data_IF_461877565939
#
_entry.id   IF_461877565939
#
_cell.length_a   1.000
_cell.length_b   1.000
_cell.length_c   1.000
_cell.angle_alpha   90.00
_cell.angle_beta   90.00
_cell.angle_gamma   90.00
#
_symmetry.space_group_name_H-M   'P 1'
#
loop_
_entity.id
_entity.type
_entity.pdbx_description
1 polymer ?
#
# COMPACT_ATOMS: atom_id res chain seq x y z
N UNK A 1 -20.82 12.55 11.82
CA UNK A 1 -21.49 11.24 11.59
C UNK A 1 -22.46 11.01 12.91
N UNK A 2 -21.85 10.64 13.90
CA UNK A 2 -22.51 10.48 15.19
C UNK A 2 -23.92 11.76 15.87
N UNK A 3 -23.59 13.10 15.38
CA UNK A 3 -24.86 13.52 15.77
C UNK A 3 -25.03 14.19 14.26
N UNK A 4 -25.39 13.99 13.16
CA UNK A 4 -25.78 14.18 11.87
C UNK A 4 -26.99 12.57 12.21
N UNK A 5 -26.95 11.71 12.84
CA UNK A 5 -27.95 10.47 12.50
C UNK A 5 -28.07 10.07 11.11
N UNK A 6 -26.63 9.50 10.68
CA UNK A 6 -26.48 9.00 9.57
C UNK A 6 -27.12 7.20 9.59
N UNK A 7 -27.07 6.71 9.05
CA UNK A 7 -27.60 4.95 8.86
C UNK A 7 -26.43 3.94 9.16
N UNK A 8 -24.84 4.75 8.71
CA UNK A 8 -23.76 3.75 8.66
C UNK A 8 -22.73 4.97 8.26
N UNK A 9 -21.46 4.29 9.27
CA UNK A 9 -20.45 5.18 8.77
C UNK A 9 -19.35 4.29 8.20
N UNK A 10 -18.48 4.60 6.87
CA UNK A 10 -17.72 3.66 6.39
C UNK A 10 -15.74 4.76 6.28
N UNK A 11 -14.96 4.30 7.09
CA UNK A 11 -13.82 5.17 7.01
C UNK A 11 -12.28 4.59 7.52
N UNK A 12 -11.37 5.12 6.81
CA UNK A 12 -10.06 4.65 7.18
C UNK A 12 -9.48 5.04 8.76
N UNK A 13 -9.07 3.68 9.01
CA UNK A 13 -9.21 3.56 10.86
C UNK A 13 -7.30 4.07 10.72
N UNK A 14 -7.33 4.89 11.94
CA UNK A 14 -5.66 5.52 12.06
C UNK A 14 -5.21 5.11 13.42
N UNK A 15 -5.76 4.09 13.76
CA UNK A 15 -5.79 3.22 14.81
C UNK A 15 -5.42 4.19 16.56
N UNK A 16 -5.76 5.45 16.21
CA UNK A 16 -5.75 6.52 17.75
C UNK A 16 -6.92 5.58 18.72
N UNK A 17 -6.47 6.06 19.58
CA UNK A 17 -7.08 5.63 20.94
C UNK A 17 -8.42 6.83 20.70
N UNK A 18 -8.50 7.65 20.12
CA UNK A 18 -9.36 9.08 20.33
C UNK A 18 -10.61 8.17 19.72
N UNK A 19 -9.89 7.51 17.91
CA UNK A 19 -10.93 7.29 16.94
C UNK A 19 -11.31 5.97 17.34
N UNK A 20 -10.85 5.11 18.09
CA UNK A 20 -10.91 3.86 18.71
C UNK A 20 -12.62 4.17 20.01
N UNK A 21 -12.38 5.00 20.82
CA UNK A 21 -13.46 5.63 21.17
C UNK A 21 -14.67 5.93 20.56
N UNK A 22 -14.20 7.15 19.79
CA UNK A 22 -15.51 7.43 19.03
C UNK A 22 -16.22 6.48 18.01
N UNK A 23 -15.62 5.26 17.57
CA UNK A 23 -16.19 4.09 16.46
C UNK A 23 -16.65 3.09 17.59
N UNK A 24 -16.11 3.01 18.53
CA UNK A 24 -17.35 1.79 19.83
C UNK A 24 -18.07 3.06 20.21
N UNK A 25 -18.24 4.40 20.39
CA UNK A 25 -19.97 5.20 20.79
C UNK A 25 -20.86 5.11 19.57
N UNK A 26 -20.14 5.50 18.06
CA UNK A 26 -21.38 5.56 16.71
C UNK A 26 -21.61 4.00 16.96
N UNK A 27 -20.98 2.70 17.76
CA UNK A 27 -21.76 0.91 17.40
C UNK A 27 -22.63 1.42 18.92
N UNK A 28 -22.44 1.68 19.69
CA UNK A 28 -23.41 2.07 20.91
C UNK A 28 -24.24 2.77 20.67
N UNK A 29 -24.25 3.53 19.79
CA UNK A 29 -25.40 4.55 19.50
C UNK A 29 -26.40 3.84 18.56
N UNK A 30 -26.16 2.77 17.66
CA UNK A 30 -26.54 1.61 16.76
C UNK A 30 -25.85 2.20 15.46
N UNK A 31 -25.13 2.68 15.29
CA UNK A 31 -24.61 3.25 13.76
C UNK A 31 -23.47 2.42 13.77
N UNK A 32 -23.89 1.51 12.63
CA UNK A 32 -22.50 0.05 11.69
C UNK A 32 -21.36 0.93 11.43
N UNK A 33 -20.60 0.59 11.70
CA UNK A 33 -18.91 1.63 10.89
C UNK A 33 -18.31 0.22 10.20
N UNK A 34 -17.71 0.68 8.74
CA UNK A 34 -17.03 -0.23 8.19
C UNK A 34 -15.69 0.63 8.10
N UNK A 35 -14.29 -0.34 8.19
CA UNK A 35 -13.14 0.32 8.31
C UNK A 35 -12.44 -0.28 6.71
N UNK A 36 -12.18 0.35 6.34
CA UNK A 36 -11.65 0.26 4.81
C UNK A 36 -10.17 1.11 4.69
N UNK A 37 -9.46 0.00 3.72
CA UNK A 37 -7.53 0.13 3.62
C UNK A 37 -7.11 0.02 4.85
N UNK A 38 -7.01 0.34 6.11
CA UNK A 38 -6.68 0.21 7.55
C UNK A 38 -7.33 -0.70 8.24
N UNK A 39 -7.27 -1.30 9.16
CA UNK A 39 -8.16 -2.24 9.94
C UNK A 39 -7.71 -1.75 11.06
N UNK A 40 -8.92 -1.52 12.44
CA UNK A 40 -8.43 -1.46 13.86
C UNK A 40 -9.43 -2.64 14.12
N UNK A 41 -9.04 -3.79 14.51
CA UNK A 41 -9.09 -4.91 15.52
C UNK A 41 -9.80 -4.73 16.51
N UNK A 42 -9.19 -3.67 17.52
CA UNK A 42 -9.47 -3.19 18.61
C UNK A 42 -10.88 -3.16 18.76
N UNK A 43 -11.50 -2.21 17.68
CA UNK A 43 -12.97 -1.40 17.59
C UNK A 43 -13.70 -2.62 17.48
N UNK A 44 -15.18 -2.66 17.92
CA UNK A 44 -16.39 -3.60 17.72
C UNK A 44 -16.82 -3.27 16.15
N UNK A 45 -16.03 -2.64 15.18
CA UNK A 45 -16.57 -2.43 13.38
C UNK A 45 -17.17 -3.62 13.33
N UNK A 46 -18.06 -3.30 12.31
CA UNK A 46 -18.95 -4.88 11.70
C UNK A 46 -17.86 -5.33 10.48
N UNK A 47 -17.92 -4.52 9.96
CA UNK A 47 -16.65 -5.42 8.68
C UNK A 47 -15.47 -4.15 8.68
N UNK A 48 -14.28 -5.44 8.25
CA UNK A 48 -13.35 -4.23 7.65
C UNK A 48 -13.17 -4.50 5.64
N UNK A 49 -12.69 -3.67 4.72
CA UNK A 49 -12.58 -3.80 3.16
C UNK A 49 -11.35 -3.49 2.84
N UNK A 50 -10.63 -4.53 2.48
CA UNK A 50 -9.03 -4.17 2.34
C UNK A 50 -8.40 -5.36 1.80
N UNK A 51 -6.77 -4.97 1.34
CA UNK A 51 -6.12 -5.38 0.93
C UNK A 51 -6.16 -7.51 1.25
N UNK A 52 -5.76 -8.25 0.59
CA UNK A 52 -5.50 -9.78 0.71
C UNK A 52 -3.82 -9.82 0.83
N UNK A 53 -3.30 -9.71 1.99
CA UNK A 53 -1.81 -9.67 2.26
C UNK A 53 -1.33 -10.69 1.20
N UNK A 54 -2.14 -11.71 1.26
CA UNK A 54 -1.09 -12.86 0.74
C UNK A 54 -1.36 -12.47 -0.64
N UNK A 55 -2.06 -12.36 -1.55
CA UNK A 55 -2.26 -11.77 -2.97
C UNK A 55 -1.29 -10.63 -2.85
N UNK A 56 -1.14 -10.33 -2.08
CA UNK A 56 -0.61 -8.74 -2.44
C UNK A 56 1.13 -9.34 -2.10
N UNK A 57 1.63 -9.76 -1.02
CA UNK A 57 2.74 -9.99 -1.05
C UNK A 57 3.18 -10.80 -2.24
N UNK A 58 2.42 -11.96 -2.99
CA UNK A 58 2.55 -12.43 -4.25
C UNK A 58 2.82 -11.66 -5.75
N UNK A 59 2.08 -10.45 -5.54
CA UNK A 59 1.96 -9.70 -6.55
C UNK A 59 3.49 -8.73 -6.78
N UNK A 60 4.12 -8.58 -5.37
CA UNK A 60 5.27 -7.97 -5.20
C UNK A 60 6.30 -9.27 -5.35
N UNK A 61 6.57 -10.30 -4.74
CA UNK A 61 7.27 -11.18 -5.33
C UNK A 61 7.30 -11.11 -7.05
N UNK A 62 6.36 -11.73 -7.85
CA UNK A 62 6.73 -11.73 -9.17
C UNK A 62 7.24 -10.50 -9.66
N UNK A 63 7.09 -9.17 -9.45
CA UNK A 63 7.77 -7.95 -9.93
C UNK A 63 9.01 -8.27 -9.37
N UNK A 64 9.50 -8.23 -8.27
CA UNK A 64 10.89 -8.66 -7.93
C UNK A 64 11.37 -9.36 -8.15
N UNK A 65 10.80 -10.83 -8.32
CA UNK A 65 11.88 -11.75 -8.98
C UNK A 65 12.09 -11.41 -10.62
N UNK A 66 11.34 -10.76 -11.31
CA UNK A 66 11.95 -9.96 -12.34
C UNK A 66 12.90 -8.92 -12.40
N UNK A 67 13.33 -8.84 -11.69
CA UNK A 67 14.06 -7.80 -11.32
C UNK A 67 15.93 -8.17 -10.59
N UNK A 68 15.31 -9.59 -9.90
CA UNK A 68 16.60 -10.08 -9.31
C UNK A 68 17.94 -10.49 -10.50
N UNK A 69 19.46 -10.12 -9.58
CA UNK A 69 20.63 -10.32 -10.42
C UNK A 69 20.72 -11.60 -11.33
N UNK A 70 21.28 -12.02 -11.77
CA UNK A 70 21.32 -13.38 -12.19
C UNK A 70 22.03 -14.42 -11.72
N UNK A 71 23.29 -13.14 -11.30
CA UNK A 71 24.17 -14.37 -10.23
C UNK A 71 24.77 -12.89 -9.26
N UNK A 72 24.77 -13.08 -7.91
CA UNK A 72 25.28 -12.71 -6.69
C UNK A 72 23.83 -12.00 -5.48
N UNK A 73 24.08 -11.06 -5.06
CA UNK A 73 23.26 -10.76 -4.05
C UNK A 73 22.37 -9.04 -5.15
N UNK A 74 20.97 -9.56 -4.73
CA UNK A 74 20.20 -8.27 -4.80
C UNK A 74 19.77 -7.66 -3.96
N UNK A 75 20.25 -6.05 -3.32
CA UNK A 75 19.48 -5.70 -2.27
C UNK A 75 17.87 -4.90 -2.62
N UNK A 76 17.09 -5.80 -1.34
CA UNK A 76 15.63 -4.78 -1.83
C UNK A 76 15.06 -4.52 -0.43
N UNK A 77 14.87 -3.10 -0.43
CA UNK A 77 14.26 -2.54 0.79
C UNK A 77 12.67 -1.95 0.46
N UNK A 78 12.20 -2.36 1.61
CA UNK A 78 10.81 -1.65 1.80
C UNK A 78 10.75 -0.42 2.55
N UNK A 79 9.96 0.04 1.54
CA UNK A 79 9.84 1.67 2.68
C UNK A 79 8.46 2.02 2.98
N UNK A 80 8.41 2.19 4.10
CA UNK A 80 6.87 2.55 4.57
C UNK A 80 6.49 3.48 5.36
N UNK A 81 5.34 4.44 5.52
CA UNK A 81 5.11 5.67 6.60
C UNK A 81 4.95 4.92 7.95
N UNK A 82 5.14 5.94 8.50
CA UNK A 82 4.48 5.31 10.23
C UNK A 82 2.80 4.90 10.09
N UNK A 83 2.43 6.06 8.99
CA UNK A 83 0.75 5.53 8.91
C UNK A 83 0.73 4.46 7.86
N UNK A 84 1.71 3.94 7.08
CA UNK A 84 0.99 3.13 6.53
C UNK A 84 1.78 1.43 6.65
N UNK A 85 2.53 1.33 7.87
CA UNK A 85 2.60 0.35 8.53
C UNK A 85 1.62 0.07 9.68
N UNK A 86 0.61 -1.01 8.67
CA UNK A 86 -0.31 -1.97 9.10
C UNK A 86 0.33 -3.44 9.48
N UNK A 87 -0.12 -4.11 10.43
CA UNK A 87 -0.66 -5.33 10.76
C UNK A 87 -0.65 -5.80 8.93
N UNK A 88 -1.38 -5.43 8.17
CA UNK A 88 -1.27 -5.87 6.73
C UNK A 88 -0.40 -5.40 5.92
N UNK A 89 0.21 -5.16 6.29
CA UNK A 89 1.25 -4.45 5.68
C UNK A 89 2.65 -5.26 5.78
N UNK A 90 2.91 -5.49 7.39
CA UNK A 90 3.76 -6.21 8.33
C UNK A 90 3.58 -8.52 7.16
N UNK A 91 2.13 -8.65 6.87
CA UNK A 91 2.01 -9.65 6.55
C UNK A 91 2.55 -10.14 5.26
N UNK A 92 2.05 -9.15 3.92
CA UNK A 92 3.00 -8.23 2.74
C UNK A 92 4.29 -8.97 2.94
N UNK A 93 5.22 -8.19 3.60
CA UNK A 93 6.84 -8.22 3.78
C UNK A 93 7.12 -9.53 4.26
N UNK A 94 6.42 -10.52 5.31
CA UNK A 94 6.22 -11.68 5.52
C UNK A 94 6.16 -12.64 4.07
N UNK A 95 4.95 -12.38 3.56
CA UNK A 95 4.89 -13.73 2.34
C UNK A 95 5.77 -13.23 1.28
N UNK A 96 6.29 -11.95 1.28
CA UNK A 96 7.23 -11.58 0.12
C UNK A 96 8.55 -12.63 0.69
N UNK A 97 8.64 -12.00 1.72
CA UNK A 97 10.06 -13.16 2.15
C UNK A 97 10.50 -14.61 2.18
N UNK A 98 8.90 -14.99 2.60
CA UNK A 98 8.98 -16.32 2.53
C UNK A 98 8.71 -17.40 1.17
N UNK A 99 8.22 -16.22 0.26
CA UNK A 99 8.56 -16.52 -1.31
C UNK A 99 9.43 -16.17 -2.29
N UNK A 100 10.15 -15.79 -2.07
CA UNK A 100 11.36 -15.50 -2.37
C UNK A 100 12.91 -16.29 -1.93
N UNK A 101 12.79 -16.33 -0.71
CA UNK A 101 13.43 -17.74 -0.07
C UNK A 101 13.14 -18.91 -0.57
N UNK A 102 11.75 -19.22 -1.04
CA UNK A 102 11.16 -20.21 -1.89
C UNK A 102 11.60 -20.89 -3.29
N UNK A 103 11.41 -19.43 -3.85
CA UNK A 103 11.96 -19.51 -5.31
C UNK A 103 13.27 -19.31 -5.39
N UNK A 104 14.74 -19.38 -4.66
CA UNK A 104 16.13 -19.18 -4.85
C UNK A 104 16.50 -19.89 -4.67
N UNK A 105 17.09 -19.42 -6.54
CA UNK A 105 17.92 -19.94 -7.57
C UNK A 105 19.84 -20.38 -7.19
N UNK A 106 20.49 -21.21 -7.54
CA UNK A 106 21.35 -21.91 -7.57
C UNK A 106 22.05 -20.40 -7.54
N UNK A 107 23.57 -19.61 -6.78
CA UNK A 107 23.84 -18.65 -7.02
C UNK A 107 23.36 -17.21 -6.81
N UNK A 108 22.13 -17.08 -6.64
CA UNK A 108 21.49 -16.08 -6.25
C UNK A 108 20.74 -15.80 -4.63
N UNK A 109 20.65 -14.69 -3.98
CA UNK A 109 20.26 -14.34 -2.87
C UNK A 109 19.97 -13.14 -3.17
N UNK A 110 18.91 -12.51 -2.01
CA UNK A 110 18.20 -11.69 -1.79
C UNK A 110 18.87 -10.90 -0.35
N UNK A 111 19.08 -9.76 -0.82
CA UNK A 111 19.36 -8.45 0.90
C UNK A 111 18.23 -8.36 1.36
N UNK A 112 16.73 -8.77 2.02
CA UNK A 112 15.70 -7.84 2.39
C UNK A 112 15.94 -6.96 3.46
N UNK A 113 15.74 -6.13 3.03
CA UNK A 113 15.38 -4.63 4.35
C UNK A 113 13.90 -4.32 4.01
N UNK A 114 13.72 -3.86 5.61
CA UNK A 114 12.59 -2.77 5.51
C UNK A 114 12.51 -1.61 6.66
N UNK A 115 12.35 -0.35 6.23
CA UNK A 115 12.01 0.71 6.36
C UNK A 115 11.08 1.60 7.09
N UNK A 116 10.96 1.69 8.08
CA UNK A 116 9.37 2.46 8.00
C UNK A 116 10.03 4.16 8.71
N UNK A 117 9.62 5.11 8.00
CA UNK A 117 9.70 6.49 8.02
C UNK A 117 8.56 7.02 8.66
N UNK A 118 9.36 7.71 10.08
CA UNK A 118 8.19 8.28 10.91
C UNK A 118 7.73 10.05 10.24
N UNK A 119 6.29 9.28 9.71
CA UNK A 119 5.49 10.60 9.17
C UNK A 119 4.94 11.72 10.29
N UNK A 120 5.65 11.86 11.25
CA UNK A 120 4.97 12.73 12.16
C UNK A 120 5.37 14.18 11.99
N UNK A 121 5.79 14.55 11.26
CA UNK A 121 5.86 15.80 10.63
C UNK A 121 5.68 15.99 9.28
N UNK A 122 5.31 17.23 8.71
CA UNK A 122 5.12 17.02 6.83
C UNK A 122 6.06 16.45 5.88
N UNK A 123 7.38 16.82 6.17
CA UNK A 123 8.23 16.90 5.74
C UNK A 123 9.14 15.31 5.79
N UNK A 124 9.19 15.16 6.85
CA UNK A 124 9.66 14.08 7.23
C UNK A 124 10.28 13.03 6.44
N UNK A 125 9.30 12.57 5.37
CA UNK A 125 9.03 11.32 4.52
C UNK A 125 9.74 11.91 2.73
N UNK A 126 9.92 12.95 2.88
CA UNK A 126 10.70 13.65 2.05
C UNK A 126 12.20 13.97 2.34
N UNK A 127 12.49 14.50 3.43
CA UNK A 127 13.76 14.67 4.29
C UNK A 127 14.73 13.03 4.42
N UNK A 128 13.90 12.47 4.33
CA UNK A 128 14.39 10.95 4.81
C UNK A 128 14.77 10.45 3.57
N UNK A 129 13.98 10.38 2.47
CA UNK A 129 14.10 9.92 0.71
C UNK A 129 15.39 10.82 0.22
N UNK A 130 15.62 12.09 0.43
CA UNK A 130 16.85 12.98 0.13
C UNK A 130 17.56 12.72 0.48
N UNK A 131 17.85 12.28 1.68
CA UNK A 131 18.87 11.57 2.72
C UNK A 131 19.70 10.58 2.14
N UNK A 132 18.55 10.03 2.32
CA UNK A 132 18.81 8.11 1.49
C UNK A 132 19.82 8.66 0.26
N UNK A 133 19.20 9.09 -0.87
CA UNK A 133 19.39 9.05 -2.14
C UNK A 133 21.01 10.49 -2.37
N UNK A 134 21.08 11.13 -0.98
CA UNK A 134 22.27 12.13 -1.01
C UNK A 134 23.46 11.43 -1.02
N UNK A 135 23.04 10.19 0.10
CA UNK A 135 24.62 9.41 0.49
C UNK A 135 24.73 8.20 -0.06
N UNK A 136 23.81 8.17 -1.64
CA UNK A 136 24.53 6.99 -2.54
C UNK A 136 25.25 5.85 -2.43
N UNK A 137 26.24 5.31 -1.38
CA UNK A 137 26.88 4.07 -1.13
C UNK A 137 26.17 2.74 -0.47
N UNK A 138 24.67 3.52 -0.40
CA UNK A 138 23.71 2.06 0.09
C UNK A 138 22.73 2.42 -0.16
N UNK A 139 22.19 2.70 -1.75
CA UNK A 139 20.61 2.80 -2.56
C UNK A 139 20.47 1.28 -2.62
N UNK A 140 19.82 1.00 -2.60
CA UNK A 140 19.11 -0.57 -2.64
C UNK A 140 18.92 -0.90 -4.08
N UNK A 141 19.45 -1.84 -4.84
CA UNK A 141 18.99 -2.68 -6.67
C UNK A 141 17.77 -2.26 -6.78
N UNK A 142 16.79 -2.87 -5.52
CA UNK A 142 15.05 -2.63 -5.74
C UNK A 142 14.27 -2.02 -4.55
N UNK A 143 13.76 -0.96 -4.59
CA UNK A 143 13.47 0.17 -4.05
C UNK A 143 11.51 -0.79 -4.09
N UNK A 144 11.12 -0.71 -2.67
CA UNK A 144 9.55 -1.16 -2.93
C UNK A 144 8.42 -0.22 -2.27
N UNK A 145 8.09 0.72 -2.69
CA UNK A 145 7.50 2.01 -1.82
C UNK A 145 6.21 1.15 -1.28
N UNK A 146 5.66 1.39 0.02
CA UNK A 146 5.00 0.92 0.56
C UNK A 146 3.41 1.47 0.76
N UNK A 147 3.34 2.88 0.08
CA UNK A 147 2.39 4.01 0.52
C UNK A 147 2.71 5.13 -1.32
N UNK A 148 1.50 5.58 -1.36
CA UNK A 148 1.63 6.58 -2.27
C UNK A 148 2.46 8.07 -2.16
N UNK A 149 3.12 8.15 -0.84
CA UNK A 149 3.73 9.69 -0.52
C UNK A 149 5.12 8.81 -0.56
N UNK A 150 5.53 8.12 -0.13
CA UNK A 150 6.84 6.92 -0.10
C UNK A 150 7.11 7.29 -1.58
N UNK A 151 5.61 6.50 -2.66
CA UNK A 151 6.11 6.55 -3.95
C UNK A 151 6.60 7.70 -4.74
N UNK A 152 5.93 8.67 -4.42
CA UNK A 152 6.02 10.20 -4.80
C UNK A 152 7.16 10.72 -5.01
N UNK A 153 8.05 10.99 -3.01
CA UNK A 153 9.36 11.11 -2.79
C UNK A 153 10.21 10.72 -3.60
N UNK A 154 10.22 9.17 -3.77
CA UNK A 154 11.12 7.91 -4.24
C UNK A 154 11.55 8.72 -5.56
N UNK A 155 10.30 8.96 -6.58
CA UNK A 155 9.77 9.26 -8.00
C UNK A 155 10.69 10.75 -7.96
N UNK A 156 10.39 11.36 -6.96
CA UNK A 156 11.39 13.28 -7.37
C UNK A 156 12.59 12.86 -7.22
N UNK A 157 12.73 11.76 -6.05
CA UNK A 157 14.30 11.45 -5.41
C UNK A 157 15.18 11.09 -6.78
N UNK A 158 14.90 9.71 -7.53
CA UNK A 158 15.49 9.58 -8.16
C UNK A 158 15.42 10.41 -9.44
N UNK A 159 14.63 11.79 -10.09
CA UNK A 159 15.15 12.17 -10.99
C UNK A 159 16.20 13.44 -10.86
N UNK A 160 16.06 13.96 -9.26
CA UNK A 160 16.81 15.44 -8.56
C UNK A 160 18.24 14.80 -8.65
N UNK A 161 18.57 13.47 -8.45
CA UNK A 161 20.02 13.19 -7.81
C UNK A 161 20.49 11.72 -8.90
N UNK A 162 19.57 12.25 -10.53
CA UNK A 162 20.23 11.35 -11.11
C UNK A 162 20.02 10.13 -11.21
N UNK A 163 19.17 9.16 -10.34
CA UNK A 163 19.42 7.79 -10.32
C UNK A 163 18.27 7.08 -11.12
N UNK A 164 17.61 7.39 -11.98
CA UNK A 164 16.55 6.71 -12.62
C UNK A 164 17.81 5.47 -13.67
N UNK A 165 17.10 4.45 -13.78
CA UNK A 165 17.33 3.31 -13.81
C UNK A 165 18.70 2.46 -13.15
N UNK A 166 18.86 3.28 -12.58
CA UNK A 166 20.28 2.30 -11.31
C UNK A 166 19.65 2.02 -10.04
N UNK A 167 18.39 2.22 -9.74
CA UNK A 167 17.78 1.47 -8.68
C UNK A 167 16.00 1.49 -9.41
N UNK A 168 15.88 -0.15 -9.16
CA UNK A 168 14.18 -0.37 -9.62
C UNK A 168 13.20 -0.12 -8.71
N UNK A 169 12.47 0.58 -9.53
CA UNK A 169 10.77 0.93 -8.23
C UNK A 169 9.85 0.29 -8.32
N UNK A 170 9.46 -0.09 -7.06
CA UNK A 170 7.86 -0.78 -7.57
C UNK A 170 7.18 0.09 -6.19
N UNK A 171 6.09 0.72 -7.34
CA UNK A 171 5.61 1.81 -6.19
C UNK A 171 4.15 1.35 -5.86
N UNK A 172 3.30 2.23 -4.71
CA UNK A 172 2.17 1.74 -4.73
C UNK A 172 1.46 3.02 -5.26
N UNK A 173 -0.13 2.40 -5.56
CA UNK A 173 -1.50 3.38 -5.89
C UNK A 173 -1.30 3.93 -7.28
N UNK A 174 -1.86 4.70 -7.75
CA UNK A 174 -2.24 5.13 -9.21
C UNK A 174 -2.51 6.54 -9.87
N UNK A 175 -1.98 7.85 -8.57
CA UNK A 175 -2.21 8.88 -8.58
C UNK A 175 -1.66 9.08 -10.61
N UNK A 176 -2.41 10.40 -10.79
CA UNK A 176 -1.51 10.79 -12.14
C UNK A 176 -0.05 11.52 -12.28
N UNK A 177 0.43 11.57 -11.52
CA UNK A 177 2.12 11.55 -10.87
C UNK A 177 2.93 10.03 -10.93
N UNK A 178 1.83 9.47 -10.47
CA UNK A 178 2.41 7.97 -10.72
C UNK A 178 2.65 6.62 -12.16
N UNK A 179 1.45 7.65 -12.19
CA UNK A 179 1.31 6.88 -13.96
C UNK A 179 2.15 7.24 -14.46
N UNK A 180 2.23 8.48 -14.91
CA UNK A 180 3.57 9.62 -15.62
C UNK A 180 4.51 8.79 -15.42
N UNK A 181 5.12 8.48 -14.04
CA UNK A 181 6.50 8.05 -13.67
C UNK A 181 6.22 6.70 -13.94
N UNK A 182 5.62 5.73 -14.54
CA UNK A 182 5.55 4.35 -14.94
C UNK A 182 5.54 4.74 -16.34
N UNK A 183 4.78 5.74 -17.12
CA UNK A 183 4.77 5.92 -18.71
C UNK A 183 6.46 6.32 -19.30
N UNK A 184 7.29 7.27 -18.16
CA UNK A 184 8.37 7.19 -18.94
C UNK A 184 9.18 6.66 -18.02
N UNK A 185 9.22 5.22 -17.53
CA UNK A 185 10.09 4.17 -17.01
C UNK A 185 10.62 4.25 -15.58
N UNK A 186 10.61 5.61 -15.12
CA UNK A 186 11.32 5.97 -14.31
C UNK A 186 11.07 5.24 -12.91
N UNK A 187 9.51 4.68 -12.63
CA UNK A 187 8.97 3.47 -12.40
C UNK A 187 8.63 2.46 -12.52
N UNK A 188 9.11 1.02 -12.11
CA UNK A 188 9.37 -0.01 -13.11
C UNK A 188 7.59 -0.38 -13.25
N UNK A 189 6.72 -0.60 -12.10
CA UNK A 189 5.55 -0.73 -11.97
C UNK A 189 4.75 -0.17 -10.55
N UNK A 190 3.84 -0.45 -10.07
CA UNK A 190 3.16 0.01 -8.80
C UNK A 190 2.12 -1.09 -8.86
N UNK A 191 1.34 -1.21 -7.28
CA UNK A 191 0.99 -2.50 -7.02
C UNK A 191 -0.62 -1.37 -6.35
N UNK A 192 -1.59 -1.67 -6.87
CA UNK A 192 -2.94 -0.90 -7.04
C UNK A 192 -4.07 -1.44 -5.98
N UNK A 193 -4.78 -0.97 -5.34
CA UNK A 193 -5.90 -2.06 -4.77
C UNK A 193 -7.37 -1.37 -5.94
N UNK A 194 -8.36 -2.56 -6.21
CA UNK A 194 -9.31 -1.86 -7.00
C UNK A 194 -10.14 -1.28 -5.66
N UNK A 195 -10.19 0.09 -6.15
CA UNK A 195 -11.38 1.11 -5.79
C UNK A 195 -12.34 0.92 -5.69
N UNK A 196 -13.12 0.35 -6.82
CA UNK A 196 -14.21 -0.03 -6.92
C UNK A 196 -14.62 -0.50 -6.11
N UNK A 197 -13.90 -1.79 -5.93
CA UNK A 197 -14.88 -2.56 -4.70
C UNK A 197 -14.65 -2.19 -3.54
N UNK A 198 -13.40 -1.51 -3.28
CA UNK A 198 -13.75 -1.09 -1.90
C UNK A 198 -14.65 -0.21 -1.73
N UNK A 199 -15.14 0.67 -2.47
CA UNK A 199 -16.33 1.54 -2.47
C UNK A 199 -17.49 0.53 -2.47
N UNK A 200 -17.36 0.04 -3.45
CA UNK A 200 -18.86 -1.18 -3.39
C UNK A 200 -19.09 -2.70 -2.18
N UNK A 201 -18.09 -3.00 -1.78
CA UNK A 201 -17.71 -3.45 -0.90
C UNK A 201 -18.12 -2.89 0.36
N UNK A 202 -17.81 -2.20 0.71
CA UNK A 202 -18.03 -0.97 1.83
C UNK A 202 -19.26 -0.25 1.93
N UNK A 203 -20.15 -0.67 1.07
CA UNK A 203 -21.58 -0.10 0.67
C UNK A 203 -22.26 -1.59 0.99
N UNK A 204 -21.85 -2.02 0.56
CA UNK A 204 -22.80 -3.69 0.42
C UNK A 204 -22.55 -4.33 2.01
N UNK A 205 -21.43 -4.33 3.18
CA UNK A 205 -21.53 -4.20 4.33
C UNK A 205 -22.28 -3.74 5.44
N UNK A 206 -22.10 -2.25 4.87
CA UNK A 206 -23.59 -1.93 5.25
C UNK A 206 -24.70 -2.11 5.42
N UNK A 207 -25.02 -2.49 4.03
CA UNK A 207 -26.03 -2.51 3.10
C UNK A 207 -26.90 -4.24 4.13
N UNK A 208 -25.96 -4.73 4.13
CA UNK A 208 -26.22 -6.38 5.06
C UNK A 208 -26.32 -6.08 6.08
N UNK A 209 -25.63 -5.53 7.10
CA UNK A 209 -25.74 -5.50 8.44
C UNK A 209 -27.59 -4.89 8.92
N UNK A 210 -27.34 -3.46 7.61
CA UNK A 210 -28.53 -3.08 8.24
C UNK A 210 -30.14 -3.76 7.66
N UNK A 211 -29.57 -4.94 7.02
CA UNK A 211 -30.79 -5.86 6.20
C UNK A 211 -30.99 -6.82 7.12
N UNK A 212 -29.89 -7.46 7.53
CA UNK A 212 -30.05 -8.62 8.21
C UNK A 212 -29.21 -8.80 9.43
N UNK A 213 -29.02 -7.71 10.07
CA UNK A 213 -28.32 -7.64 11.53
C UNK A 213 -26.80 -8.42 11.20
N UNK A 214 -26.26 -8.64 10.57
CA UNK A 214 -24.55 -9.22 10.30
C UNK A 214 -24.27 -8.74 8.89
N UNK A 215 -22.87 -8.70 8.84
CA UNK A 215 -22.39 -8.93 7.71
C UNK A 215 -21.09 -8.96 7.96
N UNK A 216 -20.42 -10.02 6.64
CA UNK A 216 -18.88 -10.80 6.55
C UNK A 216 -18.24 -9.82 7.49
N UNK A 217 -17.12 -10.12 8.49
CA UNK A 217 -16.53 -9.46 9.10
C UNK A 217 -14.87 -8.55 8.43
N UNK A 218 -14.99 -9.60 6.98
CA UNK A 218 -13.66 -8.67 5.95
C UNK A 218 -14.34 -9.02 4.57
N UNK A 219 -14.05 -7.93 3.91
CA UNK A 219 -13.84 -8.29 2.28
C UNK A 219 -12.38 -7.82 2.07
N UNK A 220 -12.08 -8.92 1.05
CA UNK A 220 -10.74 -8.73 0.29
C UNK A 220 -11.24 -7.83 -0.73
N UNK A 221 -10.05 -6.91 -1.23
CA UNK A 221 -10.42 -6.71 -2.15
C UNK A 221 -9.06 -6.74 -3.64
N UNK A 222 -9.29 -7.02 -4.87
CA UNK A 222 -8.41 -7.32 -6.01
C UNK A 222 -7.77 -6.22 -5.84
N UNK A 223 -6.45 -6.69 -6.08
CA UNK A 223 -5.23 -5.72 -6.80
C UNK A 223 -4.42 -5.86 -8.42
N UNK A 224 -4.32 -4.49 -8.59
CA UNK A 224 -3.85 -4.64 -9.96
C UNK A 224 -2.20 -4.52 -10.06
N UNK A 225 -1.71 -4.92 -11.24
CA UNK A 225 -0.16 -4.46 -11.24
C UNK A 225 -0.59 -3.30 -12.58
N UNK A 226 0.47 -2.05 -12.21
CA UNK A 226 -0.01 -1.32 -13.00
C UNK A 226 1.40 -1.26 -13.04
N UNK A 227 1.45 -1.26 -15.00
CA UNK A 227 2.96 -1.65 -15.81
C UNK A 227 2.60 -0.40 -16.81
N UNK A 228 3.59 -0.24 -18.03
CA UNK A 228 3.46 0.92 -18.93
C UNK A 228 2.20 0.78 -19.87
N UNK A 229 2.34 -0.69 -20.25
CA UNK A 229 1.34 -1.72 -20.60
C UNK A 229 0.38 -1.13 -20.21
N UNK A 230 -0.54 -0.60 -19.62
CA UNK A 230 -1.51 -0.67 -18.85
C UNK A 230 -2.13 0.44 -18.22
N UNK A 231 -1.11 1.59 -17.97
CA UNK A 231 -1.66 2.76 -17.23
C UNK A 231 -2.73 3.29 -17.92
N UNK A 232 -3.44 3.16 -19.24
CA UNK A 232 -3.89 3.73 -19.80
C UNK A 232 -5.56 3.64 -19.10
N UNK A 233 -5.37 2.37 -18.44
CA UNK A 233 -6.85 2.09 -18.14
C UNK A 233 -7.01 2.52 -16.46
N UNK A 234 -6.31 3.14 -16.12
CA UNK A 234 -6.45 3.52 -14.88
C UNK A 234 -6.70 5.26 -14.87
N UNK A 235 -6.23 6.33 -16.12
CA UNK A 235 -6.35 7.23 -16.77
C UNK A 235 -8.27 7.65 -16.34
N UNK A 236 -8.63 8.91 -16.40
CA UNK A 236 -9.55 9.82 -16.05
C UNK A 236 -10.09 9.71 -17.87
N UNK A 237 -11.16 9.81 -17.80
CA UNK A 237 -12.02 9.99 -19.40
C UNK A 237 -11.22 11.00 -19.82
N UNK A 238 -11.07 12.01 -19.40
CA UNK A 238 -10.54 13.65 -19.44
C UNK A 238 -9.13 13.56 -20.32
N UNK A 239 -8.02 12.69 -19.77
CA UNK A 239 -6.64 12.29 -19.83
C UNK A 239 -6.54 11.39 -20.88
N UNK A 240 -7.55 10.61 -21.16
CA UNK A 240 -7.19 9.74 -22.70
C UNK A 240 -7.12 10.48 -23.81
#
# INVERSE_FOLDING_TARGET
GIASQVDGIILEADGSKEEQHLINEALKGGIPVVTVMTDDTATGRISFVGLNSYQTGSAYTEQISGMLKAQGTTSVMFLSTSSSKTQETNLVYSQVKKELEAQKKTGQSVDLTEYCVDSSADFDTEEFVRDMFVNDENLPDVLVCMDEVVTECVYQALIDYNQVGNVKVIGFYYSDVILDAIDKEIISSAIALDMDEIGRYSVNALDEYLSLGHSNNYYSVNQHVITKENTKDYRTEDEK
#
